data_IF_971366781727
#
_entry.id   IF_971366781727
#
_cell.length_a   1.000
_cell.length_b   1.000
_cell.length_c   1.000
_cell.angle_alpha   90.00
_cell.angle_beta   90.00
_cell.angle_gamma   90.00
#
_symmetry.space_group_name_H-M   'P 1'
#
loop_
_entity.id
_entity.type
_entity.pdbx_description
1 polymer ?
#
# COMPACT_ATOMS: atom_id res chain seq x y z
N UNK A 1 -11.08 -13.45 -11.38
CA UNK A 1 -10.06 -12.87 -10.70
C UNK A 1 -10.54 -11.37 -10.80
N UNK A 2 -10.59 -10.56 -9.97
CA UNK A 2 -10.98 -8.92 -9.71
C UNK A 2 -9.96 -8.58 -9.34
N UNK A 3 -9.56 -7.55 -8.90
CA UNK A 3 -8.68 -6.15 -7.93
C UNK A 3 -8.58 -6.45 -6.69
N UNK A 4 -9.70 -6.70 -6.28
CA UNK A 4 -9.61 -6.89 -4.83
C UNK A 4 -9.05 -8.02 -4.35
N UNK A 5 -9.13 -9.28 -4.90
CA UNK A 5 -8.85 -11.02 -5.15
C UNK A 5 -7.07 -10.78 -5.09
N UNK A 6 -6.53 -10.15 -6.09
CA UNK A 6 -5.11 -9.79 -6.48
C UNK A 6 -4.51 -9.05 -5.28
N UNK A 7 -5.25 -8.09 -4.66
CA UNK A 7 -5.13 -7.28 -3.52
C UNK A 7 -4.58 -8.03 -2.00
N UNK A 8 -5.33 -8.78 -2.02
CA UNK A 8 -5.85 -9.37 -0.93
C UNK A 8 -4.36 -10.61 -1.05
N UNK A 9 -4.40 -11.36 -2.08
CA UNK A 9 -3.30 -12.52 -2.30
C UNK A 9 -1.98 -11.27 -2.31
N UNK A 10 -1.81 -10.56 -2.61
CA UNK A 10 -0.18 -9.62 -2.29
C UNK A 10 -0.40 -8.90 -0.99
N UNK A 11 -1.25 -9.78 -0.44
CA UNK A 11 -1.38 -9.16 1.39
C UNK A 11 -0.80 -10.71 2.03
N UNK A 12 -1.40 -11.45 1.59
CA UNK A 12 -1.14 -12.54 1.83
C UNK A 12 0.61 -12.85 1.39
N UNK A 13 0.98 -12.88 0.29
CA UNK A 13 2.85 -12.68 -0.17
C UNK A 13 3.39 -11.95 0.81
N UNK A 14 3.04 -10.94 1.61
CA UNK A 14 3.39 -9.97 2.00
C UNK A 14 4.24 -9.06 1.42
N UNK A 15 3.89 -8.96 0.17
CA UNK A 15 4.03 -7.83 -0.67
C UNK A 15 3.45 -6.16 -0.15
N UNK A 16 2.52 -6.48 0.06
CA UNK A 16 1.33 -5.73 0.54
C UNK A 16 1.27 -5.26 2.11
N UNK A 17 1.17 -4.50 2.98
CA UNK A 17 0.58 -4.59 4.48
C UNK A 17 -0.88 -5.36 4.28
N UNK A 18 -1.54 -5.45 5.16
CA UNK A 18 -3.20 -5.66 5.52
C UNK A 18 -4.07 -4.34 4.86
N UNK A 19 -2.98 -3.35 6.49
CA UNK A 19 -3.67 -1.37 5.85
C UNK A 19 -3.33 -1.12 4.37
N UNK A 20 -2.90 -1.97 3.76
CA UNK A 20 -2.26 -0.82 2.53
C UNK A 20 -3.33 -1.58 1.98
N UNK A 21 -3.55 -2.70 1.47
CA UNK A 21 -4.97 -3.21 1.14
C UNK A 21 -6.85 -2.82 1.28
N UNK A 22 -6.48 -2.99 2.91
CA UNK A 22 -7.72 -2.38 3.17
C UNK A 22 -7.77 -0.40 2.35
N UNK A 23 -6.97 0.71 2.89
CA UNK A 23 -6.76 1.61 2.24
C UNK A 23 -6.88 2.02 1.19
N UNK A 24 -6.82 1.29 0.21
CA UNK A 24 -7.43 0.98 -1.02
C UNK A 24 -8.39 0.49 -1.97
N UNK A 25 -8.90 -0.01 -1.28
CA UNK A 25 -10.11 -0.74 -1.11
C UNK A 25 -11.58 0.04 -0.59
N UNK A 26 -11.14 0.95 0.45
CA UNK A 26 -11.63 1.63 1.18
C UNK A 26 -11.66 3.32 -0.09
N UNK A 27 -10.51 3.80 -0.31
CA UNK A 27 -10.06 5.01 -0.97
C UNK A 27 -10.70 5.06 -2.54
N UNK A 28 -10.27 3.53 -3.30
CA UNK A 28 -10.82 3.31 -4.48
C UNK A 28 -11.97 2.12 -4.83
N UNK A 29 -13.16 2.14 -3.88
CA UNK A 29 -13.92 0.83 -4.03
C UNK A 29 -14.75 0.76 -5.74
N UNK A 30 -15.03 2.14 -6.11
CA UNK A 30 -15.65 2.62 -7.06
C UNK A 30 -14.62 3.23 -7.90
N UNK A 31 -13.50 3.28 -8.27
CA UNK A 31 -12.41 3.20 -9.12
C UNK A 31 -12.14 2.39 -9.80
N UNK A 32 -11.44 2.95 -11.16
CA UNK A 32 -10.73 1.50 -11.87
C UNK A 32 -9.79 0.87 -11.25
N UNK A 33 -9.63 -0.32 -11.37
CA UNK A 33 -8.44 -0.99 -10.94
C UNK A 33 -7.02 -0.38 -11.18
N UNK A 34 -6.79 0.09 -11.83
CA UNK A 34 -5.37 1.04 -12.32
C UNK A 34 -5.27 2.04 -10.99
N UNK A 35 -6.62 2.88 -10.45
CA UNK A 35 -6.29 3.68 -9.45
C UNK A 35 -5.85 3.11 -7.95
N UNK A 36 -7.18 1.55 -7.74
CA UNK A 36 -6.82 0.73 -6.42
C UNK A 36 -5.10 0.07 -6.44
N UNK A 37 -4.97 -0.55 -7.15
CA UNK A 37 -3.21 -1.16 -7.36
C UNK A 37 -2.47 0.35 -7.03
N UNK A 38 -2.80 1.84 -7.61
CA UNK A 38 -1.72 2.66 -7.42
C UNK A 38 -2.23 3.64 -5.94
N UNK A 39 -3.21 3.13 -5.11
CA UNK A 39 -3.55 3.55 -3.80
C UNK A 39 -2.54 3.13 -3.25
N UNK A 40 -3.32 1.32 -3.69
CA UNK A 40 -1.82 0.30 -2.50
C UNK A 40 -0.54 1.24 -2.30
N UNK A 41 -0.02 0.83 -3.29
CA UNK A 41 1.96 0.79 -3.53
C UNK A 41 1.74 2.36 -3.41
N UNK A 42 0.98 4.16 -3.38
CA UNK A 42 1.31 5.24 -2.56
C UNK A 42 1.33 4.78 -0.96
N UNK A 43 0.06 3.86 -0.30
CA UNK A 43 0.09 3.96 0.93
C UNK A 43 1.43 3.11 1.38
N UNK A 44 1.63 2.01 0.67
CA UNK A 44 2.99 1.31 0.82
C UNK A 44 4.40 2.41 0.94
N UNK A 45 4.21 2.69 0.17
CA UNK A 45 5.65 3.71 0.01
C UNK A 45 5.52 5.15 1.01
N UNK A 46 4.36 5.62 0.89
CA UNK A 46 4.47 6.56 1.99
C UNK A 46 5.12 6.32 3.41
N UNK A 47 4.65 4.78 3.97
CA UNK A 47 4.51 4.22 5.13
C UNK A 47 6.19 3.66 5.05
N UNK A 48 6.72 3.44 4.06
CA UNK A 48 8.04 2.70 3.83
C UNK A 48 8.87 4.22 4.15
N UNK A 49 8.65 5.34 3.58
CA UNK A 49 9.06 6.59 4.00
C UNK A 49 9.58 7.02 5.61
N UNK A 50 8.19 7.07 5.69
CA UNK A 50 8.08 7.00 7.74
C UNK A 50 9.09 5.88 8.75
N UNK A 51 8.82 5.00 7.88
CA UNK A 51 9.21 3.90 8.94
C UNK A 51 11.05 3.71 8.33
N UNK A 52 11.42 4.69 7.66
CA UNK A 52 13.36 5.13 7.90
C UNK A 52 12.85 5.17 9.54
N UNK A 53 14.00 4.79 10.36
CA UNK A 53 13.83 4.87 11.80
C UNK A 53 14.80 6.38 11.43
N UNK A 54 14.84 7.44 12.61
CA UNK A 54 15.25 8.79 12.42
C UNK A 54 17.02 8.47 12.53
N UNK A 55 17.41 7.09 12.26
CA UNK A 55 18.77 6.68 12.29
C UNK A 55 19.59 7.68 11.19
N UNK A 56 18.65 7.85 10.19
CA UNK A 56 19.63 8.70 9.12
C UNK A 56 19.45 9.85 8.76
N UNK A 57 18.75 10.75 9.92
CA UNK A 57 19.30 11.88 10.05
C UNK A 57 20.92 12.26 9.99
N UNK A 58 21.20 13.05 9.08
CA UNK A 58 23.07 13.33 9.34
C UNK A 58 22.74 14.42 10.57
N UNK A 59 23.51 14.04 11.78
CA UNK A 59 23.45 14.88 12.54
C UNK A 59 24.62 16.07 11.94
N UNK A 60 23.91 17.59 11.29
CA UNK A 60 24.67 18.69 11.47
C UNK A 60 23.93 19.96 11.75
#
# INVERSE_FOLDING_TARGET
>A
MTMDELLLEAANQRLLRPLDVQFALMVARDAHPAVRLAAAVLSRRRWRRARLPAALAPCR
#
